data_IF_082302806273
#
_entry.id   IF_082302806273
#
_cell.length_a   1.000
_cell.length_b   1.000
_cell.length_c   1.000
_cell.angle_alpha   90.00
_cell.angle_beta   90.00
_cell.angle_gamma   90.00
#
_symmetry.space_group_name_H-M   'P 1'
#
loop_
_entity.id
_entity.type
_entity.pdbx_description
1 polymer ?
#
# COMPACT_ATOMS: atom_id res chain seq x y z
N UNK A 1 17.21 -7.24 -17.83
CA UNK A 1 16.44 -5.90 -19.21
C UNK A 1 15.16 -4.76 -18.04
N UNK A 2 15.26 -3.96 -17.83
CA UNK A 2 14.14 -3.24 -17.46
C UNK A 2 12.52 -3.23 -18.29
N UNK A 3 11.63 -3.21 -17.22
CA UNK A 3 10.14 -3.77 -17.87
C UNK A 3 9.98 -2.23 -18.95
N UNK A 4 10.46 -1.67 -18.94
CA UNK A 4 10.60 -0.21 -20.40
C UNK A 4 11.52 -1.00 -21.41
N UNK A 5 12.12 -1.47 -21.09
CA UNK A 5 12.84 -2.48 -22.72
C UNK A 5 12.37 -3.19 -23.08
N UNK A 6 11.72 -3.99 -22.25
CA UNK A 6 10.58 -4.97 -22.68
C UNK A 6 9.45 -4.51 -23.68
N UNK A 7 8.96 -3.68 -22.93
CA UNK A 7 7.48 -2.84 -23.66
C UNK A 7 8.22 -2.01 -24.91
N UNK A 8 9.07 -1.05 -25.06
CA UNK A 8 10.02 -0.80 -25.83
C UNK A 8 10.11 -1.77 -27.54
N UNK A 9 10.74 -3.18 -26.99
CA UNK A 9 10.93 -4.05 -27.97
C UNK A 9 9.23 -4.38 -28.52
N UNK A 10 8.55 -4.68 -27.36
CA UNK A 10 7.05 -5.09 -28.14
C UNK A 10 6.21 -4.25 -28.88
N UNK A 11 6.00 -2.91 -28.37
CA UNK A 11 5.60 -1.67 -29.24
C UNK A 11 6.81 -1.42 -30.26
N UNK A 12 7.70 -2.04 -30.32
CA UNK A 12 8.51 -0.82 -31.51
C UNK A 12 8.52 0.24 -31.31
N UNK A 13 8.73 0.76 -29.98
CA UNK A 13 9.41 2.22 -30.18
C UNK A 13 10.59 2.03 -29.13
N UNK A 14 10.70 3.54 -29.97
CA UNK A 14 12.39 3.78 -28.64
C UNK A 14 12.10 4.03 -27.19
N UNK A 15 13.01 3.82 -26.47
CA UNK A 15 12.98 3.70 -25.00
C UNK A 15 12.82 5.16 -24.83
N UNK A 16 12.98 6.35 -25.16
CA UNK A 16 13.03 7.88 -25.06
C UNK A 16 11.72 7.93 -24.93
N UNK A 17 11.05 7.69 -26.09
CA UNK A 17 9.51 8.09 -26.80
C UNK A 17 8.81 7.13 -25.71
N UNK A 18 8.80 6.01 -25.54
CA UNK A 18 8.15 5.58 -24.03
C UNK A 18 8.07 6.30 -22.79
N UNK A 19 9.40 6.72 -22.76
CA UNK A 19 9.57 7.23 -21.04
C UNK A 19 8.44 8.50 -21.47
N UNK A 20 8.86 8.91 -22.52
CA UNK A 20 7.54 10.55 -22.77
C UNK A 20 6.38 10.25 -22.31
N UNK A 21 6.48 9.62 -23.26
CA UNK A 21 4.13 8.96 -23.05
C UNK A 21 4.09 8.79 -21.72
N UNK A 22 4.81 7.79 -20.94
CA UNK A 22 4.64 7.10 -19.40
C UNK A 22 4.68 9.11 -18.72
N UNK A 23 5.55 9.20 -18.94
CA UNK A 23 5.77 10.87 -17.98
C UNK A 23 4.58 11.23 -18.07
N UNK A 24 4.08 11.37 -19.00
CA UNK A 24 2.54 12.74 -19.79
C UNK A 24 1.55 11.82 -19.05
N UNK A 25 1.52 10.52 -19.38
CA UNK A 25 0.18 9.82 -19.28
C UNK A 25 -0.19 9.29 -17.05
N UNK A 26 1.11 9.45 -16.70
CA UNK A 26 0.69 8.45 -15.56
C UNK A 26 0.48 9.73 -14.62
N UNK A 27 0.77 10.81 -14.31
CA UNK A 27 0.14 12.09 -13.75
C UNK A 27 -1.05 12.26 -14.14
N UNK A 28 -1.83 11.98 -15.33
CA UNK A 28 -3.02 11.87 -15.71
C UNK A 28 -4.29 10.99 -15.34
N UNK A 29 -3.57 9.69 -15.74
CA UNK A 29 -4.08 7.92 -14.90
C UNK A 29 -4.25 8.63 -13.21
N UNK A 30 -3.17 8.64 -13.04
CA UNK A 30 -2.77 9.01 -11.46
C UNK A 30 -4.13 10.14 -10.56
N UNK A 31 -4.51 11.12 -11.25
CA UNK A 31 -5.55 12.05 -11.02
C UNK A 31 -6.87 11.40 -11.42
N UNK A 32 -6.87 10.57 -12.84
CA UNK A 32 -8.08 9.93 -12.95
C UNK A 32 -8.72 9.52 -11.65
N UNK A 33 -7.88 8.12 -11.11
CA UNK A 33 -8.00 6.51 -10.46
C UNK A 33 -7.73 7.64 -8.78
N UNK A 34 -7.71 8.40 -8.58
CA UNK A 34 -7.44 8.86 -7.21
C UNK A 34 -9.01 9.20 -6.86
N UNK A 35 -10.17 9.46 -7.62
CA UNK A 35 -11.35 9.76 -7.60
C UNK A 35 -11.73 8.59 -6.92
N UNK A 36 -11.31 7.08 -7.36
CA UNK A 36 -11.72 5.90 -6.72
C UNK A 36 -11.43 5.30 -5.46
N UNK A 37 -10.69 6.28 -4.67
CA UNK A 37 -9.61 5.44 -3.40
C UNK A 37 -10.42 6.75 -2.85
N UNK A 38 -11.47 6.33 -1.79
CA UNK A 38 -12.12 7.36 -0.71
C UNK A 38 -12.09 6.03 0.57
N UNK A 39 -12.55 6.55 1.42
CA UNK A 39 -12.31 5.93 2.99
C UNK A 39 -14.07 5.73 3.33
N UNK A 40 -14.48 4.54 2.70
CA UNK A 40 -15.89 3.83 3.35
C UNK A 40 -16.40 4.06 4.33
N UNK A 41 -17.35 4.42 4.98
CA UNK A 41 -18.34 4.29 6.07
C UNK A 41 -18.11 2.80 6.83
N UNK A 42 -18.55 2.36 7.51
CA UNK A 42 -18.42 1.51 8.77
C UNK A 42 -19.45 0.58 8.01
N UNK A 43 -20.97 1.07 7.98
CA UNK A 43 -21.93 0.10 7.43
C UNK A 43 -21.56 -0.11 5.66
N UNK A 44 -20.86 0.95 4.78
CA UNK A 44 -20.56 0.10 3.69
C UNK A 44 -19.86 -1.01 3.65
N UNK A 45 -18.47 -0.96 4.38
CA UNK A 45 -17.82 -2.36 4.73
C UNK A 45 -18.74 -3.55 5.11
N UNK A 46 -19.35 -3.04 6.31
CA UNK A 46 -20.32 -4.25 6.48
C UNK A 46 -20.83 -4.81 5.72
N UNK A 47 -21.45 -4.17 4.31
CA UNK A 47 -22.70 -4.47 3.48
C UNK A 47 -21.72 -5.45 2.40
N UNK A 48 -20.19 -5.03 2.12
CA UNK A 48 -19.78 -5.55 1.39
C UNK A 48 -18.73 -6.74 1.60
N UNK A 49 -18.39 -6.97 3.14
CA UNK A 49 -18.02 -7.77 4.12
C UNK A 49 -19.13 -9.51 3.30
N UNK A 50 -18.23 -10.42 2.90
CA UNK A 50 -18.38 -11.45 2.77
C UNK A 50 -19.33 -12.91 3.92
N UNK A 51 -20.32 -13.08 3.65
CA UNK A 51 -21.22 -13.58 4.55
C UNK A 51 -20.12 -14.21 5.32
N UNK A 52 -19.75 -15.02 5.52
CA UNK A 52 -18.43 -15.96 5.78
C UNK A 52 -17.73 -15.54 6.82
N UNK A 53 -17.30 -13.97 6.73
CA UNK A 53 -16.30 -12.97 7.36
C UNK A 53 -17.28 -12.29 8.36
N UNK A 54 -18.16 -12.58 7.82
CA UNK A 54 -18.84 -11.84 9.23
C UNK A 54 -19.14 -12.24 10.80
N UNK A 55 -19.17 -13.48 11.00
CA UNK A 55 -19.20 -14.18 11.80
C UNK A 55 -17.96 -14.15 12.92
N UNK A 56 -16.86 -13.85 12.27
CA UNK A 56 -15.45 -13.52 13.17
C UNK A 56 -14.56 -12.07 12.74
N UNK A 57 -15.39 -11.30 11.89
CA UNK A 57 -14.98 -9.92 11.59
C UNK A 57 -15.59 -9.33 11.06
N UNK A 58 -17.01 -8.94 11.68
CA UNK A 58 -18.18 -7.45 11.63
C UNK A 58 -17.26 -6.59 12.16
N UNK A 59 -16.38 -6.64 13.03
CA UNK A 59 -15.80 -5.04 12.97
C UNK A 59 -14.72 -5.00 12.28
N UNK A 60 -14.17 -5.61 11.57
CA UNK A 60 -12.57 -5.94 10.64
C UNK A 60 -13.21 -4.38 9.64
N UNK A 61 -12.91 -3.15 9.62
CA UNK A 61 -13.01 -1.97 8.49
C UNK A 61 -12.19 -1.65 7.78
N UNK A 62 -10.73 -2.03 7.92
CA UNK A 62 -9.54 -2.11 6.95
C UNK A 62 -8.81 -3.11 7.19
N UNK A 63 -8.05 -3.90 6.11
CA UNK A 63 -6.68 -4.99 6.13
C UNK A 63 -5.57 -4.19 5.68
N UNK A 64 -5.11 -3.74 5.94
CA UNK A 64 -3.78 -2.81 5.43
C UNK A 64 -2.80 -4.16 5.37
N UNK A 65 -2.36 -3.26 4.12
CA UNK A 65 -0.59 -4.14 3.59
C UNK A 65 0.42 -3.35 2.95
N UNK A 66 1.66 -3.65 3.62
CA UNK A 66 2.05 -2.93 2.69
C UNK A 66 3.05 -3.32 1.02
N UNK A 67 2.72 -2.78 0.22
CA UNK A 67 3.37 -3.60 -1.09
C UNK A 67 4.68 -2.75 -1.66
N UNK A 68 5.79 -3.51 -1.89
CA UNK A 68 6.95 -3.00 -2.88
C UNK A 68 6.50 -3.18 -4.66
N UNK A 69 6.89 -1.50 -5.22
CA UNK A 69 7.17 -1.66 -6.65
C UNK A 69 8.74 -1.74 -6.72
N UNK A 70 9.21 -3.01 -7.23
CA UNK A 70 10.62 -2.55 -7.97
C UNK A 70 10.99 -1.21 -8.57
N UNK A 71 12.15 -0.66 -8.35
CA UNK A 71 12.62 0.48 -9.38
C UNK A 71 14.21 0.09 -9.88
N UNK A 72 14.44 0.86 -10.61
CA UNK A 72 16.19 1.06 -10.87
C UNK A 72 16.91 1.23 -10.01
N UNK A 73 17.94 1.07 -9.91
CA UNK A 73 18.86 1.23 -8.51
C UNK A 73 19.22 2.36 -9.20
N UNK A 74 18.91 3.31 -7.69
CA UNK A 74 19.38 4.52 -8.36
C UNK A 74 20.81 5.02 -7.99
N UNK A 75 21.56 5.92 -8.63
CA UNK A 75 23.18 5.65 -8.72
C UNK A 75 23.99 6.66 -7.89
N UNK A 76 23.13 7.05 -6.84
CA UNK A 76 23.88 7.75 -5.80
C UNK A 76 23.18 6.57 -3.93
N UNK A 77 24.67 6.34 -3.89
CA UNK A 77 25.11 5.17 -2.64
C UNK A 77 23.81 5.35 -1.80
N UNK A 78 23.40 6.26 -0.99
CA UNK A 78 23.05 6.71 -0.08
C UNK A 78 21.06 6.38 -0.34
N UNK A 79 20.60 6.75 -1.84
CA UNK A 79 19.69 6.38 -2.39
C UNK A 79 19.42 4.68 -2.53
N UNK A 80 20.28 4.09 -3.08
CA UNK A 80 20.61 2.54 -3.29
C UNK A 80 20.04 1.96 -1.60
N UNK A 81 21.16 2.69 -0.63
CA UNK A 81 20.98 2.01 0.87
C UNK A 81 19.23 2.51 1.13
N UNK A 82 18.68 3.48 1.02
CA UNK A 82 17.70 3.82 1.76
C UNK A 82 15.95 2.71 0.70
N UNK A 83 16.60 2.93 -0.55
CA UNK A 83 15.84 2.01 -1.37
C UNK A 83 15.75 0.93 -1.45
N UNK A 84 17.07 -0.07 -1.02
CA UNK A 84 17.05 -1.60 -0.64
C UNK A 84 15.95 -2.11 0.20
N UNK A 85 15.48 -3.19 -0.37
CA UNK A 85 14.57 -4.27 0.06
C UNK A 85 15.61 -5.66 0.25
N UNK A 86 15.61 -5.95 1.37
CA UNK A 86 16.42 -7.03 1.55
C UNK A 86 15.41 -8.32 1.60
N UNK A 87 13.94 -7.99 1.37
CA UNK A 87 12.86 -9.36 1.18
C UNK A 87 13.01 -9.52 -0.31
N UNK A 88 12.86 -8.50 -1.28
CA UNK A 88 12.94 -8.48 -2.39
C UNK A 88 14.24 -8.77 -3.15
N UNK A 89 15.65 -8.39 -2.45
CA UNK A 89 16.69 -8.31 -2.96
C UNK A 89 17.16 -7.63 -4.00
N UNK A 90 16.23 -5.89 -4.23
CA UNK A 90 16.50 -5.12 -5.50
C UNK A 90 16.24 -3.93 -4.48
N UNK A 91 15.92 -2.78 -5.76
CA UNK A 91 15.59 -1.48 -4.59
C UNK A 91 14.00 -1.46 -5.28
N UNK A 92 13.42 -0.73 -3.96
CA UNK A 92 11.95 -0.89 -4.17
C UNK A 92 11.25 0.37 -3.50
N UNK A 93 10.24 0.93 -4.31
CA UNK A 93 9.58 1.71 -3.32
C UNK A 93 8.37 1.24 -2.32
N UNK A 94 8.04 1.99 -1.43
CA UNK A 94 7.42 0.73 -0.23
C UNK A 94 5.53 2.02 -0.44
N UNK A 95 5.14 1.12 -0.52
CA UNK A 95 3.29 2.22 -0.15
C UNK A 95 2.70 1.16 1.04
N UNK A 96 2.53 1.84 1.81
CA UNK A 96 0.90 1.31 2.81
C UNK A 96 -0.61 1.67 1.82
N UNK A 97 -1.34 0.33 1.42
CA UNK A 97 -2.65 0.23 1.15
C UNK A 97 -3.54 -0.16 1.71
N UNK A 98 -4.62 -0.06 1.72
CA UNK A 98 -6.06 -0.50 2.87
C UNK A 98 -6.41 -0.73 2.21
N UNK A 99 -7.79 -1.78 2.08
CA UNK A 99 -8.77 -2.25 1.30
C UNK A 99 -9.38 -2.92 2.47
N UNK A 100 -11.36 -2.53 2.67
CA UNK A 100 -11.59 -3.22 3.53
C UNK A 100 -12.82 -4.69 2.63
N UNK A 101 -12.86 -4.57 1.45
CA UNK A 101 -13.61 -5.41 0.79
C UNK A 101 -13.57 -5.77 -0.34
N UNK A 102 -11.52 -5.62 -1.05
CA UNK A 102 -10.63 -5.70 -2.10
C UNK A 102 -10.41 -4.41 -2.93
N UNK A 103 -11.85 -3.12 -2.52
CA UNK A 103 -11.05 -2.23 -3.13
C UNK A 103 -10.27 -1.22 -2.41
N UNK A 104 -9.41 -0.96 -3.22
CA UNK A 104 -8.28 0.57 -2.77
C UNK A 104 -8.85 1.94 -1.99
N UNK A 105 -9.26 1.68 -0.73
CA UNK A 105 -9.71 2.92 0.00
C UNK A 105 -8.65 3.90 0.60
N UNK A 106 -7.38 3.74 0.65
CA UNK A 106 -6.31 4.18 1.73
C UNK A 106 -5.07 3.86 0.75
N UNK A 107 -3.97 4.93 0.16
CA UNK A 107 -2.55 4.77 -0.22
C UNK A 107 -2.30 5.92 0.36
N UNK A 108 -0.80 5.57 0.98
CA UNK A 108 -0.16 6.48 1.51
C UNK A 108 0.99 7.02 0.20
N UNK A 109 2.22 8.04 0.86
CA UNK A 109 2.95 8.59 -0.09
C UNK A 109 3.75 7.12 -0.35
N UNK A 110 4.85 7.13 -1.09
CA UNK A 110 6.07 6.52 -1.64
C UNK A 110 7.32 6.32 -0.14
N UNK A 111 7.74 5.12 0.11
CA UNK A 111 8.82 5.40 1.20
C UNK A 111 9.98 4.31 0.40
N UNK A 112 11.00 4.41 0.52
CA UNK A 112 12.46 3.18 0.36
C UNK A 112 11.81 1.93 0.89
N UNK A 113 12.12 1.09 -0.36
CA UNK A 113 11.89 -0.13 0.45
C UNK A 113 13.13 -0.26 1.84
N UNK A 114 13.72 0.10 2.28
CA UNK A 114 14.43 -0.16 3.71
C UNK A 114 13.18 -0.17 4.56
N UNK A 115 12.05 1.09 4.49
CA UNK A 115 11.56 1.44 5.86
C UNK A 115 10.57 0.20 6.26
N UNK A 116 10.80 0.22 7.74
CA UNK A 116 9.43 -0.20 7.89
C UNK A 116 7.84 -0.58 8.37
N UNK A 117 6.96 -1.39 7.92
CA UNK A 117 5.96 -1.28 7.74
C UNK A 117 5.22 -0.75 8.67
N UNK A 118 5.91 -0.86 10.28
CA UNK A 118 5.26 -0.22 11.48
C UNK A 118 5.68 1.62 11.24
N UNK A 119 6.35 1.97 10.74
CA UNK A 119 6.81 3.41 10.70
C UNK A 119 5.97 4.01 9.41
N UNK A 120 6.14 3.42 8.34
CA UNK A 120 5.01 3.75 7.17
C UNK A 120 3.46 4.57 8.20
N UNK A 121 3.16 3.00 8.61
CA UNK A 121 1.77 2.96 9.31
C UNK A 121 1.55 4.63 10.58
N UNK A 122 2.71 4.29 11.02
CA UNK A 122 2.46 6.04 11.83
C UNK A 122 2.72 6.81 11.14
N UNK A 123 2.99 7.05 9.82
CA UNK A 123 3.84 8.45 9.33
C UNK A 123 2.95 8.77 8.52
N UNK A 124 1.77 7.90 7.32
CA UNK A 124 1.27 7.92 6.44
C UNK A 124 -0.09 8.32 6.79
N UNK A 125 -0.30 8.61 7.96
CA UNK A 125 -2.01 9.54 8.04
C UNK A 125 -2.73 8.74 7.94
N UNK A 126 -2.15 7.10 7.79
CA UNK A 126 -3.31 6.24 8.08
C UNK A 126 -4.06 5.89 9.09
N UNK A 127 -3.76 6.34 10.32
CA UNK A 127 -4.08 6.18 11.45
C UNK A 127 -5.44 7.23 12.23
N UNK A 128 -5.17 8.53 11.62
CA UNK A 128 -6.50 9.33 11.65
C UNK A 128 -7.38 9.14 10.98
N UNK A 129 -7.29 7.73 9.92
CA UNK A 129 -8.92 7.71 9.73
C UNK A 129 -9.63 6.51 10.08
N UNK A 130 -8.97 6.44 11.42
CA UNK A 130 -9.92 5.34 12.17
C UNK A 130 -10.51 5.48 13.05
N UNK A 131 -11.49 4.96 13.27
CA UNK A 131 -12.50 5.34 13.78
C UNK A 131 -12.65 4.75 15.07
N UNK A 132 -13.09 4.78 16.48
CA UNK A 132 -13.09 4.42 17.57
C UNK A 132 -13.89 2.94 17.97
N UNK A 133 -14.09 1.68 18.15
CA UNK A 133 -14.60 0.42 17.99
C UNK A 133 -14.59 -0.17 17.16
N UNK A 134 -13.62 -0.26 16.01
CA UNK A 134 -13.58 -1.16 14.90
C UNK A 134 -12.20 -1.83 15.45
N UNK A 135 -11.83 -2.98 14.23
CA UNK A 135 -10.55 -3.67 14.08
C UNK A 135 -10.38 -3.33 12.90
N UNK A 136 -8.68 -3.38 12.74
CA UNK A 136 -7.85 -3.32 11.90
C UNK A 136 -6.90 -4.19 11.38
N UNK A 137 -7.07 -4.74 10.22
CA UNK A 137 -6.57 -6.67 10.04
C UNK A 137 -4.94 -6.21 9.66
N UNK A 138 -3.95 -6.77 10.04
CA UNK A 138 -2.69 -6.68 9.26
C UNK A 138 -2.07 -8.02 9.56
N UNK A 139 -1.10 -7.80 8.65
CA UNK A 139 0.11 -9.05 8.83
C UNK A 139 0.57 -8.69 9.65
N UNK A 140 1.74 -9.81 9.86
CA UNK A 140 3.00 -9.80 11.13
C UNK A 140 3.85 -8.64 10.95
N UNK A 141 3.97 -7.84 9.74
CA UNK A 141 5.18 -7.62 9.24
C UNK A 141 4.64 -6.02 9.80
N UNK A 142 3.67 -5.73 10.11
CA UNK A 142 3.73 -4.31 11.27
C UNK A 142 4.11 -4.37 12.75
N UNK A 143 5.28 -5.03 12.95
CA UNK A 143 5.72 -5.16 14.44
C UNK A 143 5.11 -3.78 15.18
N UNK A 144 4.94 -4.01 17.01
CA UNK A 144 4.36 -2.90 17.94
C UNK A 144 3.74 -1.99 17.70
N UNK A 145 2.69 -2.12 16.35
CA UNK A 145 1.54 -1.23 16.17
C UNK A 145 0.03 -1.30 16.95
N UNK A 146 0.04 -2.40 18.00
CA UNK A 146 -1.07 -2.54 18.96
C UNK A 146 -1.09 -1.57 19.60
N UNK A 147 -0.37 -0.57 19.98
CA UNK A 147 -0.31 0.74 21.06
C UNK A 147 -1.29 1.75 20.14
N UNK A 148 -0.45 2.23 19.11
CA UNK A 148 -0.63 2.83 18.39
C UNK A 148 -2.35 3.13 17.91
N UNK A 149 -2.35 1.67 17.44
CA UNK A 149 -3.93 1.38 16.95
C UNK A 149 -5.25 1.60 18.40
N UNK A 150 -4.56 1.34 19.32
CA UNK A 150 -5.13 1.11 20.75
C UNK A 150 -5.04 3.16 21.07
N UNK A 151 -4.52 4.04 20.95
CA UNK A 151 -4.42 5.22 21.02
C UNK A 151 -5.79 5.76 20.21
N UNK A 152 -6.48 5.06 19.18
CA UNK A 152 -7.09 5.32 18.58
C UNK A 152 -8.85 4.80 18.78
N UNK A 153 -8.46 4.40 19.95
CA UNK A 153 -9.61 3.19 20.37
C UNK A 153 -10.38 2.12 19.48
N UNK A 154 -9.07 1.46 18.92
CA UNK A 154 -9.32 0.62 17.84
C UNK A 154 -8.41 -0.67 18.19
N UNK A 155 -9.28 -1.63 17.42
CA UNK A 155 -7.72 -2.92 18.16
C UNK A 155 -7.41 -3.80 16.74
N UNK A 156 -6.23 -4.24 16.59
CA UNK A 156 -5.70 -4.83 16.20
C UNK A 156 -6.30 -6.21 15.96
N UNK A 157 -6.32 -6.90 14.72
CA UNK A 157 -6.51 -8.23 14.62
C UNK A 157 -5.32 -9.09 13.57
N UNK A 158 -4.66 -9.91 13.73
CA UNK A 158 -3.35 -10.69 13.04
C UNK A 158 -4.41 -11.36 12.09
N UNK A 159 -3.67 -11.83 11.04
CA UNK A 159 -3.77 -12.59 10.18
C UNK A 159 -3.39 -13.42 11.01
N UNK A 160 -4.25 -14.96 10.86
CA UNK A 160 -3.40 -16.48 11.40
C UNK A 160 -3.17 -16.82 10.17
N UNK A 161 -1.94 -17.55 9.76
CA UNK A 161 -1.88 -18.22 8.39
C UNK A 161 -2.34 -19.65 9.05
N UNK A 162 -2.98 -20.38 8.68
CA UNK A 162 -3.27 -21.74 9.21
C UNK A 162 -2.11 -22.73 8.81
#
# INVERSE_FOLDING_TARGET
MSHMQCLAMNLNYLLTYLGTIFKNILPKLAQCLDKFIFWPTKSQVFLSLPISFRARFSKVVAIIDCFEVEIQKPSKALHQAMTWSAYKKCNTIKYLACTPDGTCCFISEGWGGRTSDSVILKKSGFLDKIEPGVQIMADRGFKHVERDIAEKGASLVRLQVW
#
